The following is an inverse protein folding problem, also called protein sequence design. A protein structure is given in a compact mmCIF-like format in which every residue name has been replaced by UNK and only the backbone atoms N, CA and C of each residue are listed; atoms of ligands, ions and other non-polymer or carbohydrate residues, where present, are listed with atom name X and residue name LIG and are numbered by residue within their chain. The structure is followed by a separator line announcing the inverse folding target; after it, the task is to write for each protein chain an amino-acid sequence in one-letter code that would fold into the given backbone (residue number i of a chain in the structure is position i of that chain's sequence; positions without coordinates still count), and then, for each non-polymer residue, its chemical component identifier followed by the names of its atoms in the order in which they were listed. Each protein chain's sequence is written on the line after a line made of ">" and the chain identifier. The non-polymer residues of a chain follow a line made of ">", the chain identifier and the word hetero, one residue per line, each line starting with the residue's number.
data_IF_247675492921
#
_entry.id   IF_247675492921
#
_cell.length_a   1.000
_cell.length_b   1.000
_cell.length_c   1.000
_cell.angle_alpha   90.00
_cell.angle_beta   90.00
_cell.angle_gamma   90.00
#
_symmetry.space_group_name_H-M   'P 1'
#
loop_
_entity.id
_entity.type
_entity.pdbx_description
1 polymer ?
#
# COMPACT_ATOMS: atom_id res chain seq x y z
N UNK A 1 7.96 -2.10 -27.34
CA UNK A 1 7.37 -3.22 -27.08
C UNK A 1 5.40 -2.79 -26.85
N UNK A 2 5.01 -4.05 -26.48
CA UNK A 2 3.27 -3.66 -26.70
C UNK A 2 2.70 -3.14 -25.27
N UNK A 3 3.30 -3.67 -24.45
CA UNK A 3 2.92 -3.30 -23.21
C UNK A 3 3.66 -2.25 -22.22
N UNK A 4 3.59 -1.10 -21.88
CA UNK A 4 4.60 0.00 -22.33
C UNK A 4 4.34 0.42 -20.67
N UNK A 5 3.30 0.42 -19.71
CA UNK A 5 2.51 1.04 -18.90
C UNK A 5 1.69 0.17 -18.11
N UNK A 6 1.80 0.44 -16.68
CA UNK A 6 1.10 -0.08 -15.71
C UNK A 6 0.30 1.15 -15.51
N UNK A 7 -1.30 1.08 -16.15
CA UNK A 7 -1.76 2.04 -16.08
C UNK A 7 -2.27 2.62 -14.92
N UNK A 8 -3.17 1.57 -13.96
CA UNK A 8 -3.84 1.37 -13.06
C UNK A 8 -3.27 0.18 -12.15
N UNK A 9 -3.30 0.23 -10.83
CA UNK A 9 -3.77 -0.96 -9.97
C UNK A 9 -4.64 -0.92 -9.26
N UNK A 10 -5.57 -2.16 -9.48
CA UNK A 10 -7.28 -2.03 -8.27
C UNK A 10 -6.56 -2.67 -7.20
N UNK A 11 -7.39 -2.34 -6.46
CA UNK A 11 -7.24 -2.98 -4.61
C UNK A 11 -8.89 -3.17 -4.65
N UNK A 12 -9.51 -4.18 -4.07
CA UNK A 12 -10.63 -4.49 -3.86
C UNK A 12 -10.68 -4.46 -2.53
N UNK A 13 -12.02 -3.43 -1.83
CA UNK A 13 -11.59 -2.44 -0.68
C UNK A 13 -13.36 -3.68 -0.18
N UNK A 14 -13.59 -3.82 1.16
CA UNK A 14 -14.79 -4.08 1.87
C UNK A 14 -15.42 -3.48 2.55
N UNK A 15 -15.31 -1.69 2.41
CA UNK A 15 -15.42 -0.68 2.66
C UNK A 15 -15.07 0.63 2.20
N UNK A 16 -16.12 0.67 1.44
CA UNK A 16 -15.19 2.20 0.67
C UNK A 16 -15.15 3.22 1.05
N UNK A 17 -15.45 3.75 2.06
CA UNK A 17 -15.54 4.93 2.96
C UNK A 17 -14.23 5.09 3.70
N UNK A 18 -14.28 3.72 4.27
CA UNK A 18 -12.77 3.16 5.23
C UNK A 18 -11.73 3.32 4.67
N UNK A 19 -11.76 2.86 3.75
CA UNK A 19 -10.68 2.38 2.69
C UNK A 19 -9.81 3.97 1.84
N UNK A 20 -10.62 4.82 1.35
CA UNK A 20 -10.67 6.21 1.11
C UNK A 20 -10.22 6.73 2.03
N UNK A 21 -10.46 6.89 3.59
CA UNK A 21 -10.36 7.40 4.12
C UNK A 21 -8.59 7.05 4.74
N UNK A 22 -8.53 5.96 4.74
CA UNK A 22 -7.40 5.31 5.11
C UNK A 22 -6.16 6.00 3.61
N UNK A 23 -6.26 5.50 2.44
CA UNK A 23 -5.56 6.01 1.40
C UNK A 23 -5.19 7.52 1.37
N UNK A 24 -6.46 8.41 1.32
CA UNK A 24 -6.02 10.02 1.43
C UNK A 24 -5.75 10.71 2.86
N UNK A 25 -6.15 10.06 4.05
CA UNK A 25 -6.15 11.00 4.79
C UNK A 25 -4.39 10.21 5.89
N UNK A 26 -4.88 8.64 5.52
CA UNK A 26 -3.41 8.14 6.21
C UNK A 26 -1.89 8.22 6.03
N UNK A 27 -2.14 7.90 4.34
CA UNK A 27 -1.25 8.03 3.12
C UNK A 27 -0.61 9.08 2.60
N UNK A 28 -2.10 10.01 2.76
CA UNK A 28 -1.94 10.95 2.04
C UNK A 28 -2.20 11.60 0.61
N UNK A 29 -2.58 10.53 -0.04
CA UNK A 29 -2.76 9.87 -1.70
C UNK A 29 -3.72 11.50 -1.94
N UNK A 30 -3.86 11.63 -3.40
CA UNK A 30 -4.56 12.77 -3.77
C UNK A 30 -5.98 11.79 -4.59
N UNK A 31 -7.26 12.31 -3.58
CA UNK A 31 -8.30 11.95 -4.11
C UNK A 31 -8.42 11.91 -5.64
N UNK A 32 -8.41 11.12 -6.58
CA UNK A 32 -9.38 12.12 -7.98
C UNK A 32 -10.93 11.91 -7.91
N UNK A 33 -11.53 11.13 -7.30
CA UNK A 33 -12.98 11.05 -7.00
C UNK A 33 -13.35 9.76 -6.33
N UNK A 34 -14.31 9.63 -5.59
CA UNK A 34 -14.85 8.76 -4.89
C UNK A 34 -16.26 8.67 -5.22
N UNK A 35 -16.47 6.66 -5.52
CA UNK A 35 -18.01 6.85 -5.53
C UNK A 35 -18.29 5.32 -5.26
N UNK A 36 -19.13 5.04 -4.45
CA UNK A 36 -19.39 3.70 -4.24
C UNK A 36 -18.77 2.22 -4.72
N UNK A 37 -19.15 2.61 -5.78
CA UNK A 37 -18.22 1.30 -6.16
C UNK A 37 -16.88 1.29 -6.52
N UNK A 38 -16.21 2.35 -7.04
CA UNK A 38 -14.77 2.54 -7.62
C UNK A 38 -14.64 4.41 -7.32
N UNK A 39 -13.24 4.03 -6.92
CA UNK A 39 -12.86 5.19 -6.19
C UNK A 39 -11.03 5.03 -7.12
N UNK A 40 -11.06 6.38 -7.41
CA UNK A 40 -9.50 6.23 -7.77
C UNK A 40 -8.70 7.62 -7.21
N UNK A 41 -7.17 7.17 -7.26
CA UNK A 41 -6.33 8.23 -6.54
C UNK A 41 -5.19 8.56 -7.57
N UNK A 42 -4.74 9.58 -7.62
CA UNK A 42 -3.72 10.08 -8.20
C UNK A 42 -1.90 9.40 -7.59
N UNK A 43 -1.11 8.80 -8.23
CA UNK A 43 -0.16 8.62 -7.77
C UNK A 43 1.40 8.58 -8.59
N UNK A 44 1.41 9.46 -9.27
CA UNK A 44 2.17 10.13 -10.67
C UNK A 44 1.35 9.20 -11.96
N UNK A 45 2.47 8.14 -12.43
CA UNK A 45 2.03 8.00 -13.77
C UNK A 45 0.88 6.63 -13.54
N UNK A 46 0.89 6.20 -12.55
CA UNK A 46 -0.01 4.86 -12.04
C UNK A 46 -1.24 5.25 -11.11
N UNK A 47 -2.58 4.97 -11.76
CA UNK A 47 -3.62 5.09 -10.89
C UNK A 47 -3.74 4.34 -10.22
N UNK A 48 -3.79 4.71 -8.42
CA UNK A 48 -4.54 3.35 -7.42
C UNK A 48 -6.05 3.90 -7.36
N UNK A 49 -6.67 2.28 -8.06
CA UNK A 49 -7.94 2.40 -7.73
C UNK A 49 -8.29 1.42 -7.14
N UNK A 50 -9.40 1.79 -6.17
CA UNK A 50 -10.57 1.02 -4.98
C UNK A 50 -11.60 0.75 -5.79
N UNK A 51 -11.68 -0.72 -5.66
CA UNK A 51 -13.00 -1.33 -5.91
C UNK A 51 -13.84 -1.91 -4.92
N UNK A 52 -15.16 -1.39 -4.89
CA UNK A 52 -16.18 -2.67 -4.01
C UNK A 52 -16.38 -3.91 -3.81
N UNK A 53 -15.67 -4.85 -3.26
CA UNK A 53 -15.82 -5.97 -2.72
C UNK A 53 -16.66 -6.53 -1.28
N UNK A 54 -17.88 -7.11 -1.65
CA UNK A 54 -18.43 -7.45 -0.15
C UNK A 54 -17.58 -8.58 0.52
N UNK A 55 -16.61 -9.48 -0.31
CA UNK A 55 -16.11 -10.44 0.23
C UNK A 55 -14.85 -10.27 1.01
N UNK A 56 -14.09 -10.29 2.05
CA UNK A 56 -12.54 -9.81 2.28
C UNK A 56 -12.16 -11.40 1.95
N UNK A 57 -10.67 -11.21 1.65
CA UNK A 57 -9.60 -11.71 0.97
C UNK A 57 -9.39 -12.50 2.49
N UNK A 58 -9.24 -13.61 2.32
CA UNK A 58 -8.88 -14.35 3.58
C UNK A 58 -10.01 -15.04 4.33
N UNK A 59 -10.78 -14.52 4.34
CA UNK A 59 -11.70 -14.53 5.52
C UNK A 59 -12.36 -16.32 5.60
N UNK A 60 -12.16 -17.05 4.96
CA UNK A 60 -12.39 -18.12 5.21
C UNK A 60 -11.36 -19.02 5.50
N UNK A 61 -9.97 -19.04 5.30
CA UNK A 61 -8.82 -19.63 5.13
C UNK A 61 -7.53 -18.60 5.17
N UNK A 62 -7.04 -18.81 5.91
CA UNK A 62 -5.60 -18.24 5.73
C UNK A 62 -4.28 -18.96 6.13
N UNK A 63 -3.37 -18.20 5.21
CA UNK A 63 -2.03 -18.76 4.83
C UNK A 63 -1.09 -18.70 6.16
N UNK A 64 -0.75 -19.81 6.37
CA UNK A 64 0.19 -20.31 7.66
C UNK A 64 1.03 -18.97 7.65
N UNK A 65 1.62 -18.69 6.46
CA UNK A 65 2.77 -17.55 6.43
C UNK A 65 3.09 -16.98 5.15
N UNK A 66 2.90 -15.42 5.40
CA UNK A 66 2.99 -14.66 3.70
C UNK A 66 1.66 -14.64 3.15
N UNK A 67 1.69 -14.05 1.85
CA UNK A 67 0.75 -13.64 1.16
C UNK A 67 0.88 -15.24 0.40
N UNK A 68 -0.53 -15.60 0.08
CA UNK A 68 -0.47 -16.52 -1.19
C UNK A 68 0.33 -15.96 -2.46
N UNK A 69 0.39 -17.03 -3.39
CA UNK A 69 0.66 -17.01 -4.67
C UNK A 69 -0.36 -16.13 -5.47
N UNK A 70 0.07 -15.49 -5.97
CA UNK A 70 -0.95 -15.16 -7.48
C UNK A 70 -1.65 -13.07 -6.52
N UNK A 71 -1.23 -13.01 -4.96
CA UNK A 71 -1.95 -11.60 -4.67
C UNK A 71 -0.71 -10.88 -4.95
N UNK A 72 -0.93 -9.56 -4.06
CA UNK A 72 0.01 -8.56 -4.44
C UNK A 72 0.07 -7.60 -3.47
N UNK A 73 0.76 -7.10 -3.25
CA UNK A 73 0.67 -5.37 -2.16
C UNK A 73 1.14 -4.04 -3.30
N UNK A 74 1.13 -3.36 -2.04
CA UNK A 74 1.69 -1.78 -2.83
C UNK A 74 2.64 -1.48 -2.73
N UNK A 75 3.83 -0.86 -3.50
CA UNK A 75 5.15 -0.40 -2.23
C UNK A 75 5.06 0.84 -3.06
N UNK A 76 6.00 1.60 -2.04
CA UNK A 76 5.91 3.15 -2.40
C UNK A 76 7.70 3.16 -2.02
N UNK A 77 8.60 4.21 -2.71
CA UNK A 77 9.47 4.71 -2.09
C UNK A 77 9.65 6.01 -1.64
N UNK A 78 10.73 5.82 -0.66
CA UNK A 78 10.63 7.07 0.25
C UNK A 78 11.98 7.50 0.79
N UNK A 79 12.33 8.68 0.84
CA UNK A 79 13.80 9.33 1.20
C UNK A 79 13.80 9.30 2.63
N UNK A 80 13.33 9.39 3.56
CA UNK A 80 13.59 9.61 4.39
C UNK A 80 13.08 7.93 5.79
N UNK A 81 12.72 7.44 5.44
CA UNK A 81 11.79 6.09 6.01
C UNK A 81 11.44 6.15 7.34
N UNK A 82 12.59 6.65 8.37
CA UNK A 82 12.10 6.90 9.81
C UNK A 82 11.21 8.05 9.93
N UNK A 83 11.40 8.94 9.01
CA UNK A 83 10.61 9.71 9.00
C UNK A 83 9.07 9.61 8.58
N UNK A 84 9.17 8.54 7.73
CA UNK A 84 7.60 8.36 6.99
C UNK A 84 7.06 7.24 8.18
N UNK A 85 7.91 6.86 8.41
CA UNK A 85 7.40 6.28 9.76
C UNK A 85 6.32 6.55 11.12
N UNK A 86 7.00 7.17 10.84
CA UNK A 86 7.05 8.57 12.37
C UNK A 86 5.30 9.11 12.32
N UNK A 87 5.69 10.04 11.18
CA UNK A 87 4.58 10.41 10.62
C UNK A 87 2.90 9.61 10.55
N UNK A 88 3.45 8.27 9.44
CA UNK A 88 2.19 7.44 9.41
C UNK A 88 1.42 7.20 10.11
N UNK A 89 2.79 6.76 11.74
CA UNK A 89 1.60 5.66 12.93
C UNK A 89 1.11 7.24 13.51
N UNK A 90 1.75 8.29 13.23
CA UNK A 90 1.35 9.18 14.69
C UNK A 90 -0.58 9.07 13.61
N UNK A 91 -0.38 9.19 12.42
CA UNK A 91 -2.00 9.02 11.88
C UNK A 91 -2.67 7.78 11.89
N UNK A 92 -2.34 7.04 12.37
CA UNK A 92 -2.30 5.55 12.81
C UNK A 92 -2.37 4.55 12.25
N UNK A 93 -1.46 4.56 11.29
CA UNK A 93 -0.90 3.63 10.69
C UNK A 93 -0.40 2.77 11.11
N UNK A 94 -1.06 1.53 11.06
CA UNK A 94 -0.86 -0.04 11.79
C UNK A 94 0.65 -1.03 10.99
N UNK A 95 1.75 -0.33 11.36
CA UNK A 95 2.80 -1.10 10.80
C UNK A 95 2.61 -2.89 11.52
N UNK A 96 3.25 -3.57 10.85
CA UNK A 96 3.84 -4.59 11.06
C UNK A 96 5.17 -5.23 10.53
N UNK A 97 5.78 -4.41 10.00
CA UNK A 97 7.20 -4.45 10.43
C UNK A 97 7.93 -2.60 10.27
N UNK A 98 8.34 -2.49 11.23
CA UNK A 98 8.94 -1.18 11.39
C UNK A 98 10.22 -1.18 10.78
N UNK A 99 10.73 0.06 10.23
CA UNK A 99 11.67 0.13 9.42
C UNK A 99 13.12 -0.73 9.58
N UNK A 100 13.63 -1.65 9.01
CA UNK A 100 14.38 -2.22 8.81
C UNK A 100 15.60 -2.89 7.66
N UNK A 101 16.47 -2.67 7.75
CA UNK A 101 17.18 -3.17 7.01
C UNK A 101 17.42 -4.41 6.40
N UNK A 102 17.32 -4.45 5.47
CA UNK A 102 17.20 -5.64 4.02
C UNK A 102 18.46 -5.72 3.35
N UNK A 103 19.64 -5.90 4.18
CA UNK A 103 20.80 -5.80 3.60
C UNK A 103 20.85 -6.73 1.72
N UNK A 104 20.44 -7.87 1.84
CA UNK A 104 20.61 -8.73 0.60
C UNK A 104 19.95 -7.96 -0.79
N UNK A 105 18.88 -7.23 -0.45
CA UNK A 105 18.20 -6.50 -1.02
C UNK A 105 18.64 -4.95 -1.25
N UNK A 106 19.60 -4.73 -0.72
CA UNK A 106 19.92 -2.82 -1.05
C UNK A 106 19.31 -1.81 -0.03
N UNK A 107 18.21 -2.23 0.78
CA UNK A 107 17.16 -1.55 1.38
C UNK A 107 16.83 -0.98 2.68
N UNK A 108 16.50 -0.59 2.99
CA UNK A 108 15.31 -0.22 4.21
C UNK A 108 14.24 -0.60 4.10
N UNK A 109 13.34 -1.47 4.81
CA UNK A 109 12.14 -1.51 4.28
C UNK A 109 10.76 -1.70 5.93
N UNK A 110 9.94 -1.04 5.81
CA UNK A 110 8.43 -1.07 6.42
C UNK A 110 7.36 -0.81 5.97
N UNK A 111 6.27 -1.70 6.44
CA UNK A 111 5.83 -2.40 5.87
C UNK A 111 3.95 -2.19 7.25
N UNK A 112 3.07 -1.35 6.48
CA UNK A 112 1.98 -1.08 7.35
C UNK A 112 0.83 -2.37 6.67
N UNK A 113 -0.31 -2.03 7.07
CA UNK A 113 -1.60 -2.70 6.58
C UNK A 113 -2.85 -1.69 6.44
N UNK A 114 -3.29 -2.02 5.07
CA UNK A 114 -4.47 -1.01 5.20
C UNK A 114 -5.96 -1.59 5.60
N UNK A 115 -6.90 -0.92 5.80
CA UNK A 115 -7.87 -1.90 6.19
C UNK A 115 -8.34 -2.94 6.42
N UNK A 116 -8.06 -3.26 5.09
CA UNK A 116 -8.67 -5.04 4.58
C UNK A 116 -7.48 -5.74 4.83
N UNK A 117 -6.01 -5.48 5.20
CA UNK A 117 -5.12 -6.17 5.55
C UNK A 117 -4.23 -6.49 4.69
N UNK A 118 -4.36 -5.48 3.43
CA UNK A 118 -3.35 -5.24 2.41
C UNK A 118 -2.28 -4.72 2.68
N UNK A 119 -0.93 -5.32 2.80
CA UNK A 119 0.60 -4.56 2.97
C UNK A 119 0.85 -4.04 1.69
N UNK A 120 1.13 -2.69 2.49
CA UNK A 120 1.86 -1.37 2.01
C UNK A 120 3.30 -1.29 2.34
N UNK A 121 4.12 -1.55 1.42
CA UNK A 121 5.51 -1.12 1.73
C UNK A 121 6.13 0.34 1.05
N UNK A 122 7.34 -0.16 2.19
CA UNK A 122 7.93 1.44 1.70
C UNK A 122 9.35 1.23 2.09
N UNK A 123 9.88 1.19 1.29
CA UNK A 123 11.39 1.07 0.59
C UNK A 123 12.35 2.54 0.48
N UNK A 124 13.25 2.30 1.22
CA UNK A 124 14.52 3.44 1.05
C UNK A 124 15.90 2.68 0.85
N UNK A 125 16.51 3.52 -0.35
CA UNK A 125 17.81 2.29 -0.50
C UNK A 125 18.55 2.86 0.35
N UNK A 126 19.55 1.46 0.69
CA UNK A 126 20.41 1.29 1.89
C UNK A 126 21.98 2.73 1.14
N UNK A 127 22.79 3.33 1.91
CA UNK A 127 23.87 4.15 1.33
C UNK A 127 23.71 5.15 1.27
N UNK A 128 22.16 5.58 1.13
CA UNK A 128 21.97 7.16 0.81
C UNK A 128 22.43 7.20 -0.46
N UNK A 129 23.00 7.25 -1.55
CA UNK A 129 22.75 7.73 -2.73
C UNK A 129 23.58 7.15 -3.93
N UNK A 130 23.45 6.95 -4.79
CA UNK A 130 23.81 6.16 -5.80
C UNK A 130 24.28 7.39 -6.82
#
# INVERSE_FOLDING_TARGET
>A
MMFSKVDYIMVNVSDMSRSVAFYRDILGLSLKFESPGWSEFVTGATTLALHHTPTRAGSEARAPAGPAAGTCSIGFSVEDLDARHRELSARGAQFVLPPTEQVNEGIRLAVCVDPDGLAISFAEPLGGNR
#
